data_IF_738641496281
#
_entry.id   IF_738641496281
#
_cell.length_a   1.000
_cell.length_b   1.000
_cell.length_c   1.000
_cell.angle_alpha   90.00
_cell.angle_beta   90.00
_cell.angle_gamma   90.00
#
_symmetry.space_group_name_H-M   'P 1'
#
loop_
_entity.id
_entity.type
_entity.pdbx_description
1 polymer ?
#
# COMPACT_ATOMS: atom_id res chain seq x y z
N UNK A 1 9.98 35.43 -3.03
CA UNK A 1 10.36 34.47 -3.59
C UNK A 1 9.88 33.13 -2.98
N UNK A 2 8.63 32.29 -3.05
CA UNK A 2 8.48 31.38 -2.29
C UNK A 2 9.79 30.41 -2.52
N UNK A 3 10.57 29.66 -1.26
CA UNK A 3 11.40 28.73 -1.60
C UNK A 3 11.11 27.58 -2.23
N UNK A 4 11.32 26.80 -3.70
CA UNK A 4 10.87 26.05 -3.90
C UNK A 4 11.21 24.46 -2.59
N UNK A 5 9.58 24.46 -2.10
CA UNK A 5 9.72 23.42 -1.83
C UNK A 5 10.43 21.59 -2.17
N UNK A 6 11.16 21.54 -1.03
CA UNK A 6 11.47 19.57 -1.81
C UNK A 6 10.48 18.52 -1.29
N UNK A 7 9.73 17.84 -2.78
CA UNK A 7 8.59 17.77 -2.33
C UNK A 7 9.04 15.91 -2.78
N UNK A 8 8.53 15.01 -1.73
CA UNK A 8 9.06 13.66 -1.79
C UNK A 8 7.72 12.72 -2.62
N UNK A 9 8.14 11.97 -3.39
CA UNK A 9 7.09 10.51 -3.36
C UNK A 9 7.42 9.51 -3.20
N UNK A 10 6.63 8.23 -2.55
CA UNK A 10 6.96 6.86 -1.41
C UNK A 10 6.19 6.01 -2.60
N UNK A 11 6.67 5.13 -3.13
CA UNK A 11 6.06 3.76 -3.57
C UNK A 11 6.31 2.99 -2.77
N UNK A 12 5.20 2.27 -2.69
CA UNK A 12 5.18 0.96 -1.85
C UNK A 12 5.34 -0.28 -3.05
N UNK A 13 6.11 -1.42 -3.00
CA UNK A 13 6.20 -2.33 -3.77
C UNK A 13 6.78 -3.42 -3.63
N UNK A 14 6.83 -4.34 -4.14
CA UNK A 14 7.38 -5.96 -4.18
C UNK A 14 8.50 -5.51 -5.33
N UNK A 15 8.45 -5.18 -6.27
CA UNK A 15 8.81 -5.17 -7.54
C UNK A 15 9.29 -6.61 -7.99
N UNK A 16 8.05 -7.42 -8.00
CA UNK A 16 8.30 -8.83 -7.84
C UNK A 16 7.69 -9.51 -8.89
N UNK A 17 8.02 -9.66 -10.69
CA UNK A 17 9.06 -9.09 -10.77
C UNK A 17 9.49 -7.50 -11.64
N UNK A 18 9.94 -6.66 -10.93
CA UNK A 18 9.94 -5.37 -11.61
C UNK A 18 9.29 -5.47 -12.85
N UNK A 19 8.57 -4.73 -13.77
CA UNK A 19 7.90 -4.46 -14.77
C UNK A 19 7.55 -2.90 -15.26
N UNK A 20 6.88 -2.96 -16.55
CA UNK A 20 6.66 -1.45 -17.46
C UNK A 20 6.03 -0.66 -16.86
N UNK A 21 4.73 -1.32 -15.42
CA UNK A 21 3.72 -0.84 -14.74
C UNK A 21 4.50 0.25 -13.58
N UNK A 22 5.47 -0.79 -13.09
CA UNK A 22 6.46 0.07 -12.13
C UNK A 22 7.22 1.13 -12.35
N UNK A 23 7.97 0.84 -13.09
CA UNK A 23 8.62 2.01 -14.19
C UNK A 23 7.59 3.49 -14.16
N UNK A 24 6.40 2.77 -15.00
CA UNK A 24 5.27 4.30 -15.06
C UNK A 24 4.88 4.54 -13.83
N UNK A 25 4.61 4.12 -12.97
CA UNK A 25 4.73 4.72 -11.61
C UNK A 25 5.69 5.85 -11.05
N UNK A 26 7.00 5.18 -11.37
CA UNK A 26 7.70 5.86 -10.78
C UNK A 26 8.04 7.15 -11.77
N UNK A 27 8.04 6.94 -12.67
CA UNK A 27 7.77 7.83 -14.10
C UNK A 27 6.84 9.06 -13.76
N UNK A 28 5.63 8.88 -13.12
CA UNK A 28 4.51 9.28 -12.59
C UNK A 28 4.90 10.60 -11.60
N UNK A 29 5.34 9.56 -10.43
CA UNK A 29 6.12 10.31 -9.34
C UNK A 29 6.96 11.92 -9.51
N UNK A 30 7.56 11.52 -10.91
CA UNK A 30 8.25 12.84 -11.73
C UNK A 30 7.42 13.77 -12.18
N UNK A 31 6.44 13.40 -12.98
CA UNK A 31 5.69 14.01 -14.02
C UNK A 31 4.57 15.04 -13.01
N UNK A 32 4.68 14.52 -11.67
CA UNK A 32 3.37 15.06 -10.89
C UNK A 32 4.26 16.30 -9.91
N UNK A 33 5.99 15.97 -10.30
CA UNK A 33 7.16 17.45 -9.66
C UNK A 33 7.61 17.13 -8.05
N UNK A 34 7.56 15.69 -8.36
CA UNK A 34 8.29 15.20 -7.09
C UNK A 34 10.05 15.12 -7.26
N UNK A 35 10.54 15.86 -6.45
CA UNK A 35 12.09 16.00 -6.43
C UNK A 35 12.70 14.70 -5.96
N UNK A 36 12.23 13.93 -5.06
CA UNK A 36 13.14 12.85 -5.09
C UNK A 36 11.80 11.64 -5.00
N UNK A 37 11.79 10.36 -5.54
CA UNK A 37 10.89 9.40 -5.61
C UNK A 37 11.39 8.24 -4.79
N UNK A 38 10.64 7.88 -3.40
CA UNK A 38 11.56 7.14 -2.80
C UNK A 38 10.65 5.25 -2.29
N UNK A 39 10.77 4.72 -3.08
CA UNK A 39 10.66 3.52 -3.05
C UNK A 39 10.96 2.44 -2.02
N UNK A 40 9.73 2.28 -1.33
CA UNK A 40 9.89 0.73 0.47
C UNK A 40 9.63 -0.78 -0.52
N UNK A 41 10.51 -1.18 -0.35
CA UNK A 41 10.57 -2.56 -1.16
C UNK A 41 10.74 -3.78 -0.15
N UNK A 42 10.28 -4.67 -0.47
CA UNK A 42 9.98 -6.16 0.03
C UNK A 42 11.40 -6.48 -0.25
N UNK A 43 12.46 -7.37 0.75
CA UNK A 43 13.66 -7.83 0.69
C UNK A 43 13.23 -8.98 -0.20
N UNK A 44 13.82 -10.56 0.42
CA UNK A 44 13.96 -11.54 0.00
C UNK A 44 12.52 -12.48 -0.12
N UNK A 45 11.78 -12.07 0.31
CA UNK A 45 10.41 -12.25 0.60
C UNK A 45 9.59 -11.67 -0.01
N UNK A 46 8.18 -12.03 -0.02
CA UNK A 46 6.94 -11.08 -0.72
C UNK A 46 5.82 -11.40 0.06
N UNK A 47 4.77 -10.34 0.52
CA UNK A 47 3.65 -10.34 0.92
C UNK A 47 2.83 -11.83 0.78
N UNK A 48 2.83 -12.45 -0.25
CA UNK A 48 2.11 -13.95 -0.13
C UNK A 48 2.53 -15.20 0.67
N UNK A 49 4.09 -14.45 1.17
CA UNK A 49 5.36 -15.51 2.19
C UNK A 49 6.20 -16.75 1.21
N UNK A 50 5.98 -16.31 -0.10
CA UNK A 50 6.72 -16.65 -0.90
C UNK A 50 8.07 -16.35 -0.85
N UNK A 51 9.62 -16.85 -1.75
CA UNK A 51 10.66 -16.42 -2.22
C UNK A 51 10.17 -15.14 -3.47
N UNK A 52 10.73 -14.10 -3.48
CA UNK A 52 10.92 -13.32 -4.87
C UNK A 52 11.56 -14.20 -5.78
N UNK A 53 11.25 -13.68 -6.89
CA UNK A 53 11.32 -14.35 -8.10
C UNK A 53 12.66 -13.81 -8.70
N UNK A 54 13.23 -12.93 -7.97
CA UNK A 54 14.73 -12.17 -8.38
C UNK A 54 15.00 -11.49 -7.26
N UNK A 55 16.55 -12.00 -6.83
CA UNK A 55 17.13 -11.40 -5.87
C UNK A 55 17.31 -9.95 -5.65
N UNK A 56 17.02 -9.17 -4.16
CA UNK A 56 16.65 -7.76 -4.11
C UNK A 56 17.61 -6.89 -4.88
N UNK A 57 19.54 -7.44 -4.73
CA UNK A 57 19.93 -6.32 -5.05
C UNK A 57 19.60 -5.92 -7.03
N UNK A 58 19.11 -7.27 -7.94
CA UNK A 58 18.74 -7.23 -9.19
C UNK A 58 17.06 -6.17 -9.18
N UNK A 59 16.38 -6.18 -7.97
CA UNK A 59 14.93 -5.36 -7.96
C UNK A 59 15.22 -4.47 -7.82
N UNK A 60 16.09 -3.82 -6.64
CA UNK A 60 16.54 -2.76 -6.24
C UNK A 60 17.33 -1.41 -7.31
N UNK A 61 18.59 -2.44 -8.14
CA UNK A 61 18.84 -1.68 -9.32
C UNK A 61 17.72 -1.75 -10.59
N UNK A 62 16.79 -2.18 -10.73
CA UNK A 62 16.05 -2.16 -11.64
C UNK A 62 15.07 -0.96 -11.17
N UNK A 63 14.65 -0.78 -10.18
CA UNK A 63 14.16 0.37 -9.57
C UNK A 63 14.90 1.62 -9.81
N UNK A 64 16.12 1.70 -9.70
CA UNK A 64 17.14 2.86 -9.63
C UNK A 64 17.05 3.14 -10.86
N UNK A 65 17.49 2.31 -11.86
CA UNK A 65 17.74 2.40 -12.68
C UNK A 65 16.30 3.19 -14.03
N UNK A 66 15.01 2.95 -13.01
CA UNK A 66 13.94 3.45 -13.91
C UNK A 66 13.05 4.69 -13.40
N UNK A 67 14.05 5.64 -12.40
CA UNK A 67 13.77 6.48 -11.74
C UNK A 67 13.35 6.88 -9.69
N UNK A 68 13.71 5.49 -9.34
CA UNK A 68 14.02 5.64 -7.81
C UNK A 68 14.94 6.70 -7.68
N UNK A 69 15.24 7.41 -6.71
CA UNK A 69 16.16 8.06 -5.72
C UNK A 69 16.86 7.02 -4.82
N UNK A 70 15.86 6.42 -4.01
CA UNK A 70 16.12 5.70 -2.73
C UNK A 70 15.16 4.63 -2.65
N UNK A 71 16.16 3.38 -2.25
CA UNK A 71 14.88 2.14 -2.53
C UNK A 71 15.46 1.57 -1.14
N UNK A 72 14.28 1.30 0.33
CA UNK A 72 14.75 1.07 1.25
C UNK A 72 14.02 -0.32 1.76
N UNK A 73 14.31 -1.01 2.17
CA UNK A 73 13.81 -2.41 2.92
C UNK A 73 12.94 -2.29 3.70
N UNK A 74 11.43 -2.94 3.35
CA UNK A 74 10.59 -3.07 4.45
C UNK A 74 11.04 -4.26 5.03
N UNK A 75 11.52 -4.22 6.29
CA UNK A 75 11.67 -5.31 7.41
C UNK A 75 11.12 -7.26 6.64
N UNK A 76 11.58 -7.91 7.19
CA UNK A 76 10.70 -8.83 6.68
C UNK A 76 9.57 -9.57 8.02
N UNK A 77 9.58 -8.91 9.14
CA UNK A 77 8.15 -9.10 9.74
C UNK A 77 6.81 -8.51 9.31
N UNK A 78 7.40 -7.16 8.79
CA UNK A 78 6.17 -6.64 7.67
C UNK A 78 6.05 -7.34 6.51
N UNK A 79 7.00 -7.25 5.65
CA UNK A 79 7.21 -7.40 4.25
C UNK A 79 6.31 -8.93 4.08
N UNK A 80 6.46 -10.02 4.58
CA UNK A 80 5.69 -11.54 4.75
C UNK A 80 4.43 -11.14 5.55
N UNK A 81 3.63 -10.15 6.00
CA UNK A 81 2.25 -10.59 6.83
C UNK A 81 1.13 -9.89 5.79
N UNK A 82 0.34 -9.86 6.48
CA UNK A 82 -1.12 -9.34 6.15
C UNK A 82 -0.89 -7.94 5.65
N UNK A 83 -1.86 -7.94 5.06
CA UNK A 83 -2.06 -6.63 4.04
C UNK A 83 -2.21 -5.13 4.67
N UNK A 84 -2.79 -5.48 6.26
CA UNK A 84 -2.88 -4.39 6.99
C UNK A 84 -1.51 -4.15 7.78
N UNK A 85 -1.01 -5.17 8.25
CA UNK A 85 0.38 -5.25 8.96
C UNK A 85 1.35 -4.58 8.01
N UNK A 86 1.44 -5.19 6.58
CA UNK A 86 2.33 -4.82 6.00
C UNK A 86 2.38 -3.16 5.36
N UNK A 87 1.10 -2.78 4.89
CA UNK A 87 0.57 -1.34 5.43
C UNK A 87 1.09 -0.79 6.00
N UNK A 88 1.25 -1.29 7.95
CA UNK A 88 1.65 -0.56 8.94
C UNK A 88 2.73 -0.17 8.92
N UNK A 89 3.77 -1.24 8.63
CA UNK A 89 4.76 -1.11 8.68
C UNK A 89 6.13 -0.28 7.33
N UNK A 90 4.91 -0.55 6.03
CA UNK A 90 5.77 0.57 5.40
C UNK A 90 5.48 1.73 5.65
N UNK A 91 4.31 2.35 6.03
CA UNK A 91 3.55 3.97 6.47
C UNK A 91 4.38 4.28 7.41
N UNK A 92 5.15 3.10 8.17
CA UNK A 92 5.33 3.73 9.93
C UNK A 92 6.95 4.02 9.53
N UNK A 93 7.59 3.17 8.32
CA UNK A 93 8.99 3.23 7.64
C UNK A 93 9.24 4.48 6.99
N UNK A 94 8.45 4.88 6.48
CA UNK A 94 8.27 6.77 5.36
C UNK A 94 7.77 7.59 6.75
N UNK A 95 7.25 7.06 7.38
CA UNK A 95 7.03 8.46 8.43
C UNK A 95 8.39 8.77 8.96
N UNK A 96 9.03 7.53 9.91
CA UNK A 96 10.57 7.28 10.20
C UNK A 96 11.63 7.70 9.26
N UNK A 97 11.50 7.97 8.70
CA UNK A 97 12.50 8.33 7.41
C UNK A 97 11.83 10.23 7.36
N UNK A 98 10.56 10.87 7.97
CA UNK A 98 10.72 12.20 7.82
C UNK A 98 9.55 12.54 6.80
N UNK A 99 8.80 11.34 5.96
CA UNK A 99 7.95 11.81 5.31
C UNK A 99 6.32 12.45 5.74
N UNK A 100 6.26 13.43 5.37
CA UNK A 100 4.82 14.18 6.56
C UNK A 100 3.25 14.13 5.49
N UNK A 101 2.76 14.58 5.99
CA UNK A 101 1.20 15.29 5.43
C UNK A 101 1.63 16.04 4.02
N UNK A 102 2.75 16.38 3.67
CA UNK A 102 3.17 17.37 2.36
C UNK A 102 3.57 16.64 1.51
N UNK A 103 4.08 15.19 1.21
CA UNK A 103 4.97 14.17 0.83
C UNK A 103 3.65 13.25 0.25
N UNK A 104 3.67 12.80 -0.60
CA UNK A 104 2.75 11.90 -1.53
C UNK A 104 2.98 10.35 -1.44
N UNK A 105 2.23 9.09 -1.10
CA UNK A 105 2.12 8.21 -0.86
C UNK A 105 1.22 7.99 -2.47
N UNK A 106 2.03 7.28 -3.32
CA UNK A 106 1.30 7.29 -5.15
C UNK A 106 1.58 5.38 -5.00
N UNK A 107 -0.11 5.09 -5.47
CA UNK A 107 0.47 3.68 -5.95
C UNK A 107 -0.60 3.45 -7.07
N UNK A 108 -0.46 2.33 -7.27
CA UNK A 108 -0.86 1.78 -8.96
C UNK A 108 -2.76 1.21 -8.49
N UNK A 109 -4.14 1.51 -9.06
CA UNK A 109 -5.14 1.24 -9.07
C UNK A 109 -5.56 0.72 -10.31
N UNK A 110 -6.19 -0.46 -10.49
CA UNK A 110 -7.12 -0.78 -11.57
C UNK A 110 -8.04 -0.04 -12.00
N UNK A 111 -8.49 0.58 -11.23
CA UNK A 111 -9.90 1.29 -11.70
C UNK A 111 -10.48 2.32 -10.45
N UNK A 112 -11.41 2.95 -10.89
CA UNK A 112 -12.23 3.99 -9.60
C UNK A 112 -11.14 4.90 -9.08
N UNK A 113 -12.15 6.11 -8.57
CA UNK A 113 -11.75 7.44 -8.08
C UNK A 113 -10.69 6.65 -6.49
N UNK A 114 -9.85 7.93 -6.03
CA UNK A 114 -9.63 8.04 -4.55
C UNK A 114 -11.11 8.61 -3.70
N UNK A 115 -11.80 8.94 -4.38
CA UNK A 115 -13.18 9.21 -3.33
C UNK A 115 -13.61 7.79 -3.22
N UNK A 116 -13.86 6.89 -4.20
CA UNK A 116 -14.88 5.62 -3.93
C UNK A 116 -13.58 4.37 -2.98
N UNK A 117 -12.11 4.67 -3.03
CA UNK A 117 -11.50 4.13 -2.36
C UNK A 117 -11.66 4.90 -0.77
N UNK A 118 -11.42 6.26 -1.08
CA UNK A 118 -11.89 6.56 0.69
C UNK A 118 -12.98 6.34 1.34
N UNK A 119 -14.04 6.04 0.71
CA UNK A 119 -15.73 6.25 1.09
C UNK A 119 -15.36 4.23 1.44
N UNK A 120 -14.67 3.24 0.55
CA UNK A 120 -14.72 1.93 1.07
C UNK A 120 -13.91 1.84 2.31
N UNK A 121 -13.08 2.66 2.51
CA UNK A 121 -12.29 2.60 3.66
C UNK A 121 -12.89 2.32 4.71
N UNK A 122 -13.33 3.83 4.71
CA UNK A 122 -14.66 3.82 6.19
C UNK A 122 -15.68 2.76 6.53
N UNK A 123 -16.19 2.45 5.11
CA UNK A 123 -17.03 1.33 5.36
C UNK A 123 -16.29 0.45 6.26
N UNK A 124 -14.80 0.13 5.91
CA UNK A 124 -14.42 -1.20 6.75
C UNK A 124 -14.40 -0.95 8.55
N UNK A 125 -13.96 0.21 8.27
CA UNK A 125 -14.81 1.17 9.93
C UNK A 125 -15.63 0.23 10.34
N UNK A 126 -16.57 0.85 10.36
CA UNK A 126 -18.12 0.73 10.17
C UNK A 126 -18.34 -0.86 10.20
N UNK A 127 -17.62 -1.82 9.32
CA UNK A 127 -17.85 -3.18 9.30
C UNK A 127 -17.47 -4.09 10.46
N UNK A 128 -16.47 -3.40 10.76
CA UNK A 128 -15.37 -4.21 11.87
C UNK A 128 -15.99 -4.18 13.43
N UNK A 129 -16.98 -2.50 13.57
CA UNK A 129 -17.64 -2.67 14.74
C UNK A 129 -18.69 -3.22 14.37
N UNK A 130 -19.21 -3.71 13.58
CA UNK A 130 -20.23 -4.33 13.32
C UNK A 130 -20.61 -6.03 14.35
N UNK A 131 -21.88 -6.40 14.57
CA UNK A 131 -22.12 -7.85 15.05
C UNK A 131 -21.85 -8.85 14.21
N UNK A 132 -21.98 -8.69 12.71
CA UNK A 132 -21.98 -9.32 11.78
C UNK A 132 -20.12 -9.77 11.21
N UNK A 133 -19.53 -8.72 11.86
CA UNK A 133 -18.15 -8.87 12.04
C UNK A 133 -17.71 -10.06 13.36
N UNK A 134 -18.20 -9.99 14.18
CA UNK A 134 -17.67 -10.63 15.44
C UNK A 134 -18.27 -11.95 15.02
N UNK A 135 -19.66 -12.16 14.91
CA UNK A 135 -20.03 -13.64 13.87
C UNK A 135 -19.13 -14.26 13.06
N UNK A 136 -18.89 -13.79 12.32
CA UNK A 136 -17.68 -14.01 11.58
C UNK A 136 -16.12 -14.75 12.03
N UNK A 137 -15.59 -13.85 12.69
CA UNK A 137 -15.04 -14.20 13.47
C UNK A 137 -15.20 -15.63 14.67
N UNK A 138 -16.06 -15.51 15.18
CA UNK A 138 -16.57 -16.73 16.02
C UNK A 138 -16.81 -17.95 15.37
N UNK A 139 -16.91 -18.10 14.06
CA UNK A 139 -17.18 -19.20 13.18
C UNK A 139 -15.66 -19.56 12.91
N UNK A 140 -14.68 -18.66 12.94
CA UNK A 140 -13.21 -19.30 12.49
C UNK A 140 -12.67 -18.52 11.26
N UNK A 141 -13.28 -17.43 10.78
CA UNK A 141 -12.16 -16.87 9.61
C UNK A 141 -11.84 -15.90 10.35
N UNK A 142 -10.52 -15.58 9.52
CA UNK A 142 -9.37 -14.77 9.33
C UNK A 142 -9.89 -13.14 9.50
N UNK A 143 -9.56 -12.70 10.43
CA UNK A 143 -9.33 -11.14 10.69
C UNK A 143 -9.85 -10.33 9.08
N UNK A 144 -9.26 -10.27 7.75
CA UNK A 144 -9.01 -10.52 6.61
C UNK A 144 -10.63 -10.43 6.17
N UNK A 145 -10.55 -11.90 6.32
CA UNK A 145 -11.98 -12.61 5.58
C UNK A 145 -13.28 -12.16 6.22
N UNK A 146 -13.46 -12.33 7.14
CA UNK A 146 -14.72 -11.70 8.37
C UNK A 146 -14.57 -10.33 7.93
N UNK A 147 -13.94 -9.38 8.14
CA UNK A 147 -14.12 -7.80 7.50
C UNK A 147 -14.71 -7.95 6.26
N UNK A 148 -13.82 -8.51 4.88
CA UNK A 148 -13.93 -8.70 3.52
C UNK A 148 -15.27 -9.13 3.77
N UNK A 149 -15.90 -10.15 4.43
CA UNK A 149 -17.68 -10.81 4.14
C UNK A 149 -18.43 -9.58 4.76
N UNK A 150 -17.89 -9.21 6.11
CA UNK A 150 -18.81 -8.41 6.89
C UNK A 150 -19.29 -6.53 6.09
N UNK A 151 -18.11 -6.31 5.31
CA UNK A 151 -17.90 -5.28 4.00
C UNK A 151 -19.21 -5.64 2.91
N UNK A 152 -18.86 -6.76 2.43
CA UNK A 152 -20.03 -7.25 1.06
C UNK A 152 -21.45 -6.84 1.77
N UNK A 153 -21.35 -7.35 2.72
CA UNK A 153 -23.05 -7.99 3.14
C UNK A 153 -23.66 -6.33 3.73
N UNK A 154 -22.64 -5.42 4.49
CA UNK A 154 -23.10 -4.29 4.42
C UNK A 154 -23.19 -3.27 3.31
N UNK A 155 -22.32 -3.05 2.54
CA UNK A 155 -21.48 -2.10 2.11
C UNK A 155 -21.21 -2.74 0.47
N UNK A 156 -22.34 -3.53 -0.49
CA UNK A 156 -21.52 -4.33 -1.19
C UNK A 156 -20.84 -4.00 -2.54
N UNK A 157 -21.40 -3.04 -2.84
CA UNK A 157 -20.09 -1.76 -3.82
C UNK A 157 -18.91 -1.61 -3.51
N UNK A 158 -18.43 -1.16 -2.48
CA UNK A 158 -17.64 -1.44 -1.21
C UNK A 158 -16.61 -2.75 -0.82
N UNK A 159 -17.50 -3.43 -0.77
CA UNK A 159 -17.23 -4.95 -0.92
C UNK A 159 -16.84 -5.46 -2.24
N UNK A 160 -17.02 -5.48 -3.34
CA UNK A 160 -16.73 -5.77 -4.57
C UNK A 160 -15.27 -4.97 -5.10
N UNK A 161 -15.58 -3.69 -4.87
CA UNK A 161 -13.91 -2.78 -4.51
C UNK A 161 -12.70 -3.30 -4.51
N UNK A 162 -12.94 -3.97 -3.05
CA UNK A 162 -11.89 -4.49 -2.33
C UNK A 162 -11.30 -5.80 -2.69
N UNK A 163 -12.14 -6.83 -3.33
CA UNK A 163 -11.63 -7.71 -3.54
C UNK A 163 -10.59 -7.75 -4.65
N UNK A 164 -10.20 -6.58 -5.29
CA UNK A 164 -9.47 -6.06 -6.00
C UNK A 164 -7.77 -6.14 -4.99
N UNK A 165 -7.16 -6.80 -5.16
CA UNK A 165 -5.59 -6.31 -4.59
C UNK A 165 -5.18 -5.29 -4.35
N UNK A 166 -4.87 -4.25 -4.71
CA UNK A 166 -4.37 -3.29 -5.41
C UNK A 166 -5.19 -2.44 -4.65
N UNK A 167 -6.51 -2.54 -4.54
CA UNK A 167 -7.54 -1.47 -3.72
C UNK A 167 -7.50 -1.94 -2.54
N UNK A 168 -7.66 -3.42 -1.79
CA UNK A 168 -7.51 -3.46 -0.86
C UNK A 168 -6.26 -3.08 0.08
N UNK A 169 -5.04 -3.06 -0.56
CA UNK A 169 -3.85 -2.60 0.31
C UNK A 169 -3.78 -1.26 0.09
N UNK A 170 -4.98 -0.58 -1.14
CA UNK A 170 -5.05 1.35 -1.19
C UNK A 170 -5.76 1.50 0.49
N UNK A 171 -6.55 0.57 0.11
CA UNK A 171 -7.68 1.12 1.60
C UNK A 171 -6.41 0.75 2.85
N UNK A 172 -5.89 0.08 2.91
CA UNK A 172 -4.76 -0.25 4.55
C UNK A 172 -3.98 1.13 4.37
N UNK A 173 -2.97 1.60 3.26
CA UNK A 173 -2.46 2.69 3.09
C UNK A 173 -3.51 3.55 3.76
N UNK A 174 -4.45 4.06 3.18
CA UNK A 174 -5.08 5.34 3.75
C UNK A 174 -5.63 5.12 5.40
N UNK A 175 -5.87 3.75 5.69
CA UNK A 175 -6.52 3.53 7.48
C UNK A 175 -5.39 4.17 7.90
N UNK A 176 -3.42 3.55 8.03
CA UNK A 176 -2.67 3.92 8.50
C UNK A 176 -2.15 5.16 8.15
N UNK A 177 -2.36 6.12 7.18
CA UNK A 177 -1.53 7.42 6.99
C UNK A 177 -2.81 8.09 7.92
N UNK A 178 -4.05 7.86 7.95
CA UNK A 178 -4.85 8.73 8.99
C UNK A 178 -4.63 8.16 10.49
N UNK A 179 -4.10 7.90 10.69
CA UNK A 179 -3.38 7.30 12.12
C UNK A 179 -2.36 7.58 12.74
N UNK A 180 -1.26 7.84 11.62
CA UNK A 180 0.04 8.53 11.48
C UNK A 180 0.19 9.75 11.71
#
# INVERSE_FOLDING_TARGET
MDAHRFQTAAVIAEFNPFHRGHAYLLRRCREMGADCVLAVMSGNYVQRGGPAIFERALRTRAALLCGADLVVELPLPFAMATAERFAHGAVSLLKGLGMDQRDWLVFGSEAGSMEELRRATGHCAVAESSPLFRHFLEEGDSFAAARQQAVETLFPASGELLRRPNKALGAEYLRKMEQL
#
